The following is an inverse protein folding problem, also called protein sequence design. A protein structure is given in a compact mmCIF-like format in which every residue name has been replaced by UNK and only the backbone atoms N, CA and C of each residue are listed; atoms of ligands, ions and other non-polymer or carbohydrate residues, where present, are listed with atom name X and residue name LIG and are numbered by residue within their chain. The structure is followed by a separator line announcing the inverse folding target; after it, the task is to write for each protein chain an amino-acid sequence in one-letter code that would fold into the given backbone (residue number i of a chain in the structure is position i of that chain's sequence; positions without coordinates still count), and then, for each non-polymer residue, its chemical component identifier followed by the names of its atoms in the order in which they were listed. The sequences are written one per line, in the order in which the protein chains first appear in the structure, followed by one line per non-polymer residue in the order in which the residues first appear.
data_IF_733018233728
#
_entry.id   IF_733018233728
#
_cell.length_a   1.000
_cell.length_b   1.000
_cell.length_c   1.000
_cell.angle_alpha   90.00
_cell.angle_beta   90.00
_cell.angle_gamma   90.00
#
_symmetry.space_group_name_H-M   'P 1'
#
loop_
_entity.id
_entity.type
_entity.pdbx_description
1 polymer ?
#
# COMPACT_ATOMS: atom_id res chain seq x y z
N UNK A 1 17.34 6.48 -53.24
CA UNK A 1 17.02 7.29 -54.81
C UNK A 1 17.61 6.77 -55.53
N UNK A 2 16.98 6.71 -57.00
CA UNK A 2 18.18 6.56 -58.39
C UNK A 2 19.24 7.10 -58.22
N UNK A 3 20.07 8.09 -57.28
CA UNK A 3 20.84 8.82 -57.22
C UNK A 3 22.20 8.26 -55.89
N UNK A 4 21.55 6.91 -55.08
CA UNK A 4 22.40 6.05 -53.99
C UNK A 4 21.91 6.63 -53.01
N UNK A 5 21.01 8.40 -52.46
CA UNK A 5 20.71 8.43 -51.35
C UNK A 5 19.68 7.74 -50.66
N UNK A 6 19.87 7.52 -49.47
CA UNK A 6 19.17 7.21 -48.01
C UNK A 6 18.66 8.10 -47.52
N UNK A 7 16.69 7.91 -47.47
CA UNK A 7 15.86 9.16 -46.90
C UNK A 7 15.69 8.17 -45.78
N UNK A 8 15.17 8.39 -44.74
CA UNK A 8 14.55 7.64 -43.65
C UNK A 8 13.74 8.67 -42.79
N UNK A 9 12.62 7.90 -42.27
CA UNK A 9 11.60 8.67 -41.63
C UNK A 9 11.47 7.71 -40.33
N UNK A 10 11.14 8.73 -38.90
CA UNK A 10 10.92 7.38 -37.78
C UNK A 10 8.88 8.27 -37.06
N UNK A 11 8.60 6.91 -36.60
CA UNK A 11 7.66 7.05 -35.66
C UNK A 11 7.32 6.35 -34.44
N UNK A 12 7.47 6.92 -33.27
CA UNK A 12 7.07 6.42 -32.39
C UNK A 12 5.45 5.87 -32.21
N UNK A 13 5.30 4.84 -31.30
CA UNK A 13 3.72 4.57 -31.06
C UNK A 13 3.92 3.75 -30.08
N UNK A 14 2.68 4.49 -29.56
CA UNK A 14 2.56 4.22 -27.73
C UNK A 14 1.41 2.96 -28.06
N UNK A 15 1.78 1.74 -27.36
CA UNK A 15 0.97 0.87 -27.28
C UNK A 15 0.76 0.32 -26.04
N UNK A 16 -0.81 0.10 -25.65
CA UNK A 16 -1.68 -0.43 -24.46
C UNK A 16 -1.13 -1.84 -24.65
N UNK A 17 -1.31 -2.15 -23.09
CA UNK A 17 -0.92 -3.57 -22.22
C UNK A 17 0.05 -4.35 -22.52
N UNK A 18 0.93 -3.52 -22.33
CA UNK A 18 2.10 -4.00 -21.98
C UNK A 18 3.12 -5.20 -20.94
N UNK A 19 1.79 -5.51 -20.03
CA UNK A 19 1.58 -6.25 -19.03
C UNK A 19 1.02 -7.55 -20.04
N UNK A 20 1.61 -8.69 -20.61
CA UNK A 20 0.53 -9.63 -20.99
C UNK A 20 -0.37 -10.66 -20.20
N UNK A 21 0.87 -10.95 -18.79
CA UNK A 21 -0.01 -11.33 -18.18
C UNK A 21 -0.80 -10.54 -16.68
N UNK A 22 -1.37 -11.57 -16.40
CA UNK A 22 -2.85 -10.73 -15.28
C UNK A 22 -2.72 -11.76 -14.12
N UNK A 23 -2.67 -11.13 -13.01
CA UNK A 23 -3.39 -12.10 -11.75
C UNK A 23 -4.73 -11.52 -11.21
N UNK A 24 -5.51 -11.59 -11.15
CA UNK A 24 -6.44 -11.32 -10.26
C UNK A 24 -7.24 -12.23 -9.11
N UNK A 25 -7.22 -11.60 -7.68
CA UNK A 25 -7.95 -12.05 -6.63
C UNK A 25 -8.70 -11.75 -6.24
N UNK A 26 -9.51 -13.16 -5.78
CA UNK A 26 -11.07 -12.66 -5.04
C UNK A 26 -11.28 -13.72 -3.99
N UNK A 27 -11.84 -12.91 -2.81
CA UNK A 27 -11.92 -13.16 -1.63
C UNK A 27 -12.89 -13.64 -0.99
N UNK A 28 -13.39 -15.31 -0.79
CA UNK A 28 -14.93 -15.69 -0.15
C UNK A 28 -15.41 -14.47 0.63
N UNK A 29 -15.22 -13.40 1.37
CA UNK A 29 -15.70 -12.65 2.33
C UNK A 29 -15.13 -11.10 2.41
N UNK A 30 -15.36 -10.02 2.53
CA UNK A 30 -14.93 -9.01 2.57
C UNK A 30 -14.59 -8.29 3.38
N UNK A 31 -15.06 -9.05 4.54
CA UNK A 31 -15.29 -8.58 6.08
C UNK A 31 -15.32 -9.86 6.77
N UNK A 32 -14.34 -10.19 8.35
CA UNK A 32 -14.66 -11.43 8.28
C UNK A 32 -14.06 -10.93 10.18
N UNK A 33 -14.31 -11.73 10.92
CA UNK A 33 -13.81 -11.95 12.46
C UNK A 33 -12.88 -12.26 12.62
N UNK A 34 -11.63 -11.56 13.75
CA UNK A 34 -10.28 -12.03 14.36
C UNK A 34 -10.36 -13.26 14.46
N UNK A 35 -9.53 -14.24 13.64
CA UNK A 35 -9.08 -15.71 13.75
C UNK A 35 -9.78 -16.34 12.99
N UNK A 36 -10.88 -16.14 12.12
CA UNK A 36 -11.85 -16.91 11.21
C UNK A 36 -10.95 -17.15 10.06
N UNK A 37 -10.74 -18.57 9.63
CA UNK A 37 -10.84 -18.81 8.78
C UNK A 37 -11.43 -17.92 6.92
N UNK A 38 -10.38 -17.52 6.15
CA UNK A 38 -10.33 -16.76 4.93
C UNK A 38 -9.91 -17.12 3.45
N UNK A 39 -10.40 -17.58 2.64
CA UNK A 39 -9.89 -18.11 1.01
C UNK A 39 -9.89 -17.33 0.20
N UNK A 40 -8.96 -17.78 0.09
CA UNK A 40 -8.71 -16.56 -1.15
C UNK A 40 -8.11 -17.17 -2.96
N UNK A 41 -9.42 -16.48 -3.42
CA UNK A 41 -9.26 -17.53 -5.19
C UNK A 41 -8.28 -16.56 -6.00
N UNK A 42 -7.32 -17.41 -6.56
CA UNK A 42 -6.27 -16.45 -7.77
C UNK A 42 -6.67 -17.17 -9.09
N UNK A 43 -6.79 -16.08 -10.18
CA UNK A 43 -7.07 -16.23 -11.58
C UNK A 43 -5.72 -15.60 -12.02
N UNK A 44 -4.78 -16.47 -12.83
CA UNK A 44 -3.70 -16.11 -13.33
C UNK A 44 -3.72 -16.96 -14.94
N UNK A 45 -2.24 -16.83 -15.77
CA UNK A 45 -2.14 -17.52 -17.02
C UNK A 45 -1.91 -18.80 -16.47
N UNK A 46 -1.73 -20.09 -16.94
CA UNK A 46 -2.05 -21.70 -16.64
C UNK A 46 -0.12 -21.79 -16.49
N UNK A 47 0.10 -22.58 -15.23
CA UNK A 47 1.24 -22.90 -14.42
C UNK A 47 2.11 -21.31 -14.24
N UNK A 48 1.38 -19.91 -13.49
CA UNK A 48 2.00 -18.74 -13.87
C UNK A 48 2.32 -18.78 -12.44
N UNK A 49 3.53 -18.69 -11.74
CA UNK A 49 3.64 -17.98 -10.15
C UNK A 49 3.48 -17.41 -10.09
N UNK A 50 2.80 -17.26 -9.09
CA UNK A 50 1.99 -16.04 -7.75
C UNK A 50 2.89 -15.73 -6.66
N UNK A 51 3.04 -14.62 -6.50
CA UNK A 51 3.44 -13.83 -5.40
C UNK A 51 2.46 -13.03 -4.75
N UNK A 52 1.94 -13.39 -3.43
CA UNK A 52 1.53 -12.54 -2.33
C UNK A 52 1.70 -12.33 -1.59
N UNK A 53 1.56 -11.13 -1.08
CA UNK A 53 1.64 -9.82 -0.02
C UNK A 53 0.03 -9.63 0.86
N UNK A 54 0.11 -9.43 2.16
CA UNK A 54 -0.84 -8.79 2.64
C UNK A 54 -0.41 -7.87 4.22
N UNK A 55 -0.32 -6.82 3.47
CA UNK A 55 -0.24 -6.00 5.03
C UNK A 55 -1.30 -5.23 5.73
N UNK A 56 -1.11 -4.61 6.88
CA UNK A 56 -1.59 -4.22 7.87
C UNK A 56 -2.03 -2.17 7.05
N UNK A 57 -3.41 -1.97 6.88
CA UNK A 57 -3.59 -0.47 6.16
C UNK A 57 -2.75 0.39 6.94
N UNK A 58 -2.71 0.42 8.66
CA UNK A 58 -1.59 0.76 9.37
C UNK A 58 -0.41 1.45 8.59
N UNK A 59 0.18 0.15 8.60
CA UNK A 59 1.26 0.36 8.23
C UNK A 59 1.78 0.97 6.55
N UNK A 60 0.84 0.62 6.04
CA UNK A 60 0.67 1.52 4.88
C UNK A 60 0.53 2.90 4.57
N UNK A 61 -0.30 3.57 5.57
CA UNK A 61 -0.18 5.09 5.95
C UNK A 61 1.59 5.88 6.42
N UNK A 62 1.96 4.85 7.19
CA UNK A 62 3.19 5.20 7.24
C UNK A 62 4.40 5.84 6.23
N UNK A 63 4.04 4.38 5.09
CA UNK A 63 5.15 4.60 4.19
C UNK A 63 4.98 4.18 3.08
N UNK A 64 4.60 4.54 1.98
CA UNK A 64 3.82 4.43 0.83
C UNK A 64 5.09 4.25 -0.12
N UNK A 65 5.18 3.23 -1.46
CA UNK A 65 6.13 2.98 -2.09
C UNK A 65 6.98 1.93 -2.14
N UNK A 66 6.53 1.17 -1.45
CA UNK A 66 7.29 -0.21 -1.43
C UNK A 66 6.85 -1.37 -2.36
N UNK A 67 5.54 -1.05 -2.86
CA UNK A 67 4.75 -1.85 -3.23
C UNK A 67 5.36 -1.99 -5.32
N UNK A 68 5.08 -2.84 -6.25
CA UNK A 68 5.37 -2.84 -7.33
C UNK A 68 4.05 -2.14 -8.08
N UNK A 69 4.79 -1.06 -8.68
CA UNK A 69 3.63 -0.24 -9.44
C UNK A 69 3.91 -0.16 -10.84
N UNK A 70 2.57 -0.44 -11.59
CA UNK A 70 2.65 -0.86 -12.51
C UNK A 70 3.90 0.79 -13.83
N UNK A 71 3.52 1.91 -13.53
CA UNK A 71 4.27 3.37 -13.88
C UNK A 71 5.86 2.56 -13.35
N UNK A 72 6.30 2.10 -12.65
CA UNK A 72 7.47 1.64 -12.13
C UNK A 72 7.79 0.58 -13.18
N UNK A 73 7.29 -0.15 -13.41
CA UNK A 73 8.00 -1.17 -14.40
C UNK A 73 8.01 -0.94 -15.41
N UNK A 74 6.65 0.48 -15.87
CA UNK A 74 6.89 1.00 -17.43
C UNK A 74 7.53 1.50 -17.39
N UNK A 75 8.10 2.83 -16.84
CA UNK A 75 9.22 3.77 -16.86
C UNK A 75 10.89 2.49 -17.00
N UNK A 76 11.01 1.64 -16.10
CA UNK A 76 12.18 0.57 -15.91
C UNK A 76 12.04 0.40 -17.59
N UNK A 77 11.22 -0.32 -17.96
CA UNK A 77 10.87 -0.93 -19.64
C UNK A 77 11.72 0.04 -20.22
N UNK A 78 11.22 1.20 -20.29
CA UNK A 78 11.53 2.32 -20.94
C UNK A 78 12.86 2.84 -20.88
N UNK A 79 13.40 2.12 -19.64
CA UNK A 79 14.94 3.05 -19.92
C UNK A 79 15.85 1.73 -20.36
N UNK A 80 15.50 0.53 -20.91
CA UNK A 80 15.94 0.01 -21.72
C UNK A 80 15.96 -0.34 -23.20
N UNK A 81 15.19 0.51 -23.50
CA UNK A 81 15.04 1.26 -25.19
C UNK A 81 16.52 1.90 -25.16
N UNK A 82 16.77 1.50 -26.20
CA UNK A 82 17.92 2.20 -26.92
C UNK A 82 18.02 3.78 -27.71
N UNK A 83 16.68 3.84 -27.94
CA UNK A 83 15.75 5.23 -28.57
C UNK A 83 16.29 5.98 -27.82
N UNK A 84 16.87 7.26 -28.04
CA UNK A 84 16.77 8.90 -27.62
C UNK A 84 16.03 9.29 -27.85
N UNK A 85 15.52 9.90 -26.38
CA UNK A 85 14.08 10.89 -26.95
C UNK A 85 14.47 12.47 -27.10
N UNK A 86 14.02 12.60 -28.40
CA UNK A 86 14.35 13.69 -28.96
C UNK A 86 14.65 15.03 -28.37
N UNK A 87 15.64 15.62 -27.77
CA UNK A 87 15.80 16.96 -26.92
C UNK A 87 14.51 18.07 -27.25
N UNK A 88 13.94 17.85 -28.38
CA UNK A 88 12.67 18.64 -27.81
C UNK A 88 11.75 18.30 -27.27
N UNK A 89 12.18 19.09 -25.89
CA UNK A 89 11.47 19.53 -24.85
C UNK A 89 10.79 20.74 -24.99
N UNK A 90 9.53 20.90 -25.80
CA UNK A 90 8.55 22.56 -25.69
C UNK A 90 8.68 22.92 -24.12
N UNK A 91 9.67 24.23 -24.09
CA UNK A 91 9.12 25.10 -23.13
C UNK A 91 8.07 25.23 -23.17
N UNK A 92 6.93 25.07 -23.66
CA UNK A 92 5.64 25.32 -23.73
C UNK A 92 4.68 24.48 -23.55
N UNK A 93 4.61 23.55 -22.76
CA UNK A 93 3.32 22.84 -22.48
C UNK A 93 2.19 23.52 -22.20
N UNK A 94 2.72 25.16 -21.42
CA UNK A 94 1.67 25.53 -21.62
C UNK A 94 0.72 26.67 -22.21
N UNK A 95 0.83 26.12 -23.54
CA UNK A 95 0.08 26.69 -25.02
C UNK A 95 -0.40 25.58 -25.39
N UNK A 96 -1.24 24.77 -24.73
CA UNK A 96 -1.83 23.40 -25.22
C UNK A 96 -3.27 23.39 -25.61
N UNK A 97 -4.07 24.76 -25.38
CA UNK A 97 -5.39 24.75 -25.68
C UNK A 97 -5.93 25.22 -27.22
N UNK A 98 -4.77 26.04 -28.18
CA UNK A 98 -5.56 26.53 -28.95
C UNK A 98 -3.88 26.76 -30.29
N UNK A 99 -3.73 25.89 -31.01
CA UNK A 99 -3.82 25.11 -32.22
C UNK A 99 -2.87 24.21 -32.79
N UNK A 100 -3.86 23.23 -33.23
CA UNK A 100 -2.89 22.22 -33.86
C UNK A 100 -2.12 22.14 -35.35
N UNK A 101 -1.42 23.46 -35.51
CA UNK A 101 -0.63 23.66 -36.66
C UNK A 101 0.89 23.04 -36.75
N UNK A 102 1.25 22.61 -35.60
CA UNK A 102 2.69 22.64 -35.88
C UNK A 102 3.50 21.23 -36.10
N UNK A 103 4.02 20.92 -36.72
CA UNK A 103 4.37 19.38 -37.28
C UNK A 103 5.52 19.47 -36.90
N UNK A 104 6.88 18.75 -35.56
CA UNK A 104 7.63 18.74 -35.76
C UNK A 104 8.47 17.28 -36.19
N UNK A 105 9.55 17.88 -36.79
CA UNK A 105 10.63 16.55 -37.66
C UNK A 105 10.99 15.82 -36.15
N UNK A 106 10.92 14.63 -36.41
CA UNK A 106 11.29 13.96 -35.47
C UNK A 106 13.14 13.91 -35.59
N UNK A 107 13.40 13.92 -36.23
CA UNK A 107 15.01 13.78 -37.18
C UNK A 107 14.83 14.72 -37.90
N UNK A 108 16.18 15.45 -37.79
CA UNK A 108 16.46 16.32 -39.41
C UNK A 108 17.24 15.54 -40.22
N UNK A 109 17.97 14.78 -39.70
CA UNK A 109 18.62 13.87 -41.16
C UNK A 109 18.63 12.22 -41.05
N UNK A 110 18.64 12.02 -41.95
CA UNK A 110 18.11 10.33 -42.16
C UNK A 110 19.42 9.45 -41.26
N UNK A 111 20.83 9.68 -41.07
CA UNK A 111 21.47 9.10 -40.24
C UNK A 111 21.14 9.15 -38.52
N UNK A 112 20.38 10.72 -37.84
CA UNK A 112 20.09 10.93 -37.24
C UNK A 112 18.51 10.07 -36.64
N UNK A 113 17.93 9.91 -38.06
CA UNK A 113 16.26 8.60 -37.53
C UNK A 113 16.89 7.53 -37.40
N UNK A 114 18.20 6.85 -38.05
CA UNK A 114 18.50 5.34 -37.61
C UNK A 114 19.36 5.72 -35.77
N UNK A 115 20.38 6.74 -35.61
CA UNK A 115 20.82 6.91 -34.26
C UNK A 115 19.98 7.15 -33.25
N UNK A 116 18.97 8.01 -33.40
CA UNK A 116 17.88 7.62 -32.20
C UNK A 116 16.74 6.61 -32.56
N UNK A 117 16.31 5.75 -33.67
CA UNK A 117 15.68 4.20 -33.63
C UNK A 117 16.06 3.42 -32.53
N UNK A 118 17.64 3.59 -32.18
CA UNK A 118 18.48 2.50 -31.93
C UNK A 118 18.78 1.64 -32.71
N UNK A 119 19.19 1.84 -34.24
CA UNK A 119 19.23 1.08 -35.27
C UNK A 119 21.01 1.53 -35.90
N UNK A 120 21.47 0.47 -36.57
CA UNK A 120 22.31 0.46 -37.24
C UNK A 120 22.52 0.39 -38.62
N UNK A 121 22.51 1.27 -39.61
CA UNK A 121 22.49 0.99 -41.14
C UNK A 121 23.97 1.01 -41.51
N UNK A 122 24.02 -0.50 -42.73
CA UNK A 122 25.38 -0.64 -43.05
C UNK A 122 25.01 -0.77 -44.71
N UNK A 123 25.31 0.47 -45.51
CA UNK A 123 24.94 1.06 -46.69
C UNK A 123 25.85 0.77 -47.47
N UNK A 124 25.70 0.91 -48.89
CA UNK A 124 26.78 1.43 -50.00
C UNK A 124 26.39 2.57 -50.24
N UNK A 125 24.95 3.08 -50.07
CA UNK A 125 24.39 4.42 -50.62
C UNK A 125 24.95 5.51 -49.78
N UNK A 126 24.48 6.47 -50.36
CA UNK A 126 25.04 8.49 -49.44
C UNK A 126 24.11 8.19 -48.51
N UNK A 127 24.33 8.32 -46.86
CA UNK A 127 23.36 8.50 -45.97
C UNK A 127 23.62 10.07 -45.51
N UNK A 128 23.28 11.41 -45.41
CA UNK A 128 23.49 12.63 -44.43
C UNK A 128 23.39 12.42 -43.52
N UNK A 129 24.51 13.03 -43.12
CA UNK A 129 24.64 13.71 -41.96
C UNK A 129 24.95 15.63 -42.17
N UNK A 130 23.78 16.06 -41.40
CA UNK A 130 23.78 17.14 -41.68
C UNK A 130 23.40 18.14 -40.32
N UNK A 131 24.13 18.54 -39.31
CA UNK A 131 24.26 19.46 -38.35
C UNK A 131 23.64 21.20 -38.42
N UNK A 132 22.87 21.41 -38.46
CA UNK A 132 22.40 23.43 -38.74
C UNK A 132 22.97 23.55 -37.45
N UNK A 133 23.44 25.05 -37.01
CA UNK A 133 24.16 25.51 -36.11
C UNK A 133 22.73 26.20 -35.00
N UNK A 134 22.66 25.95 -34.30
CA UNK A 134 21.47 26.20 -33.18
C UNK A 134 21.78 27.90 -32.71
N UNK A 135 21.14 29.24 -33.16
CA UNK A 135 21.06 29.68 -32.37
C UNK A 135 20.32 30.38 -31.05
N UNK A 136 21.95 30.45 -30.08
CA UNK A 136 20.87 30.97 -28.32
C UNK A 136 21.06 32.71 -28.68
N UNK A 137 19.96 33.09 -28.87
CA UNK A 137 19.60 34.73 -27.80
C UNK A 137 18.79 35.18 -27.38
N UNK A 138 19.36 35.70 -26.29
CA UNK A 138 18.55 36.00 -25.09
C UNK A 138 17.92 37.02 -24.61
N UNK A 139 17.00 37.58 -24.52
CA UNK A 139 16.25 38.65 -23.78
C UNK A 139 15.31 38.11 -22.86
N UNK A 140 15.26 38.27 -21.26
CA UNK A 140 15.33 39.12 -20.62
C UNK A 140 13.50 39.56 -19.71
N UNK A 141 13.72 38.87 -18.40
CA UNK A 141 12.76 39.78 -17.19
C UNK A 141 11.48 39.87 -16.58
N UNK A 142 11.11 39.39 -15.53
CA UNK A 142 10.41 40.01 -14.95
C UNK A 142 9.74 38.27 -13.70
N UNK A 143 9.96 38.22 -12.46
CA UNK A 143 9.36 38.83 -11.31
C UNK A 143 8.41 38.15 -10.81
N UNK A 144 8.65 37.53 -9.94
CA UNK A 144 7.35 37.58 -8.67
C UNK A 144 5.94 36.85 -8.72
N UNK A 145 5.38 35.43 -7.82
CA UNK A 145 5.44 36.19 -6.36
C UNK A 145 4.70 34.47 -6.25
N UNK A 146 5.54 34.13 -5.16
CA UNK A 146 4.98 32.46 -4.17
C UNK A 146 3.25 33.35 -3.85
N UNK A 147 2.20 32.30 -3.37
CA UNK A 147 1.45 32.13 -2.21
C UNK A 147 0.70 30.71 -2.48
N UNK A 148 1.28 30.00 -1.23
CA UNK A 148 0.28 29.53 -0.07
C UNK A 148 -1.44 28.70 -1.14
N UNK A 149 -1.17 27.23 -0.21
CA UNK A 149 -2.39 26.37 0.54
C UNK A 149 -3.81 26.93 0.25
N UNK A 150 -4.91 26.20 -0.26
CA UNK A 150 -6.26 26.17 0.23
C UNK A 150 -6.28 24.41 0.14
N UNK A 151 -7.19 23.83 1.58
CA UNK A 151 -7.37 22.49 2.04
C UNK A 151 -8.91 22.24 1.63
N UNK A 152 -9.38 20.77 1.60
CA UNK A 152 -10.63 20.58 2.34
C UNK A 152 -11.71 20.09 1.49
N UNK A 153 -11.79 19.16 1.44
CA UNK A 153 -12.95 18.30 1.59
C UNK A 153 -14.39 17.69 0.52
N UNK A 154 -14.47 16.62 1.15
CA UNK A 154 -15.96 15.50 0.92
C UNK A 154 -16.65 15.61 0.13
N UNK A 155 -16.99 14.24 -0.57
CA UNK A 155 -18.64 13.63 -0.55
C UNK A 155 -18.28 11.93 -0.78
N UNK A 156 -18.73 11.04 -0.42
CA UNK A 156 -19.12 9.56 -0.08
C UNK A 156 -20.66 9.89 -0.47
N UNK A 157 -21.05 8.12 -0.66
CA UNK A 157 -21.98 8.19 -0.22
C UNK A 157 -21.97 6.47 -0.32
N UNK A 158 -22.50 6.09 1.44
CA UNK A 158 -22.79 4.83 1.79
C UNK A 158 -23.78 4.11 0.65
N UNK A 159 -24.52 2.54 0.95
CA UNK A 159 -24.14 1.11 1.79
C UNK A 159 -24.93 0.20 1.18
N UNK A 160 -24.36 -1.07 1.69
CA UNK A 160 -26.05 -2.00 1.86
C UNK A 160 -25.12 -2.94 2.70
N UNK A 161 -26.20 -3.41 3.22
CA UNK A 161 -26.12 -4.29 4.95
C UNK A 161 -25.93 -5.74 4.53
N UNK A 162 -25.21 -6.72 4.90
CA UNK A 162 -25.96 -7.80 5.29
C UNK A 162 -25.63 -8.73 6.67
N UNK A 163 -26.64 -8.85 7.25
CA UNK A 163 -26.97 -9.87 8.84
C UNK A 163 -26.34 -10.60 9.06
N UNK A 164 -25.39 -11.01 10.27
CA UNK A 164 -25.05 -11.58 11.09
C UNK A 164 -25.20 -13.65 11.16
N UNK A 165 -24.46 -14.21 11.72
CA UNK A 165 -25.10 -14.97 12.69
C UNK A 165 -23.93 -15.65 13.53
N UNK A 166 -23.98 -15.31 14.88
CA UNK A 166 -22.68 -15.98 15.84
C UNK A 166 -23.81 -16.62 16.51
N UNK A 167 -23.16 -17.79 16.95
CA UNK A 167 -23.28 -19.10 17.87
C UNK A 167 -22.68 -18.49 19.78
N UNK A 168 -22.76 -19.06 20.66
CA UNK A 168 -22.17 -18.38 22.09
C UNK A 168 -20.41 -19.14 21.43
N UNK A 169 -19.79 -18.60 21.48
CA UNK A 169 -17.87 -18.82 21.84
C UNK A 169 -17.59 -18.45 22.35
N UNK A 170 -16.74 -19.26 23.54
CA UNK A 170 -15.67 -18.67 24.47
C UNK A 170 -15.32 -17.73 24.00
N UNK A 171 -14.62 -16.53 24.73
CA UNK A 171 -13.71 -15.42 24.44
C UNK A 171 -12.19 -15.90 24.35
N UNK A 172 -12.22 -16.11 23.10
CA UNK A 172 -11.01 -16.35 22.96
C UNK A 172 -9.99 -15.02 22.91
N UNK A 173 -8.78 -15.09 23.54
CA UNK A 173 -7.81 -14.09 23.72
C UNK A 173 -6.55 -13.48 22.66
N UNK A 174 -7.00 -12.48 22.01
CA UNK A 174 -5.95 -12.47 20.88
C UNK A 174 -4.88 -12.02 21.35
N UNK A 175 -3.80 -12.81 20.62
CA UNK A 175 -2.28 -12.36 20.68
C UNK A 175 -1.17 -12.37 19.58
N UNK A 176 -1.86 -12.69 18.61
CA UNK A 176 -1.32 -12.38 17.31
C UNK A 176 -1.83 -10.83 16.30
N UNK A 177 -0.78 -10.28 16.97
CA UNK A 177 -0.68 -9.12 16.07
C UNK A 177 0.64 -8.63 14.95
N UNK A 178 0.25 -9.18 14.23
CA UNK A 178 1.90 -8.84 13.01
C UNK A 178 1.81 -7.64 12.41
N UNK A 179 2.07 -6.84 12.21
CA UNK A 179 2.32 -6.02 11.15
C UNK A 179 2.26 -6.79 9.68
N UNK A 180 2.55 -7.85 8.94
CA UNK A 180 2.58 -8.25 7.54
C UNK A 180 1.60 -9.76 8.23
N UNK A 181 0.90 -10.29 7.88
CA UNK A 181 0.02 -11.23 7.25
C UNK A 181 0.21 -11.98 6.47
N UNK A 182 0.04 -12.16 4.84
CA UNK A 182 0.96 -12.97 4.38
C UNK A 182 2.04 -12.51 3.23
N UNK A 183 2.82 -13.33 3.38
CA UNK A 183 4.32 -13.43 2.36
C UNK A 183 4.66 -14.76 1.86
N UNK A 184 3.20 -15.34 0.67
CA UNK A 184 3.70 -16.47 0.23
C UNK A 184 3.75 -16.50 -1.24
N UNK A 185 3.93 -17.77 -2.06
CA UNK A 185 4.57 -17.84 -2.74
C UNK A 185 3.72 -19.25 -3.27
N UNK A 186 2.74 -19.25 -4.52
CA UNK A 186 1.33 -20.51 -4.83
C UNK A 186 1.46 -20.36 -6.33
N UNK A 187 1.73 -21.77 -6.87
CA UNK A 187 1.90 -21.88 -8.50
C UNK A 187 0.45 -21.78 -8.84
N UNK A 188 -0.09 -21.29 -10.37
CA UNK A 188 -1.41 -21.19 -10.60
C UNK A 188 -1.46 -22.70 -11.54
N UNK A 189 -2.56 -23.31 -11.45
CA UNK A 189 -2.85 -24.92 -11.94
C UNK A 189 -2.60 -24.86 -13.29
N UNK A 190 -3.06 -25.84 -14.09
CA UNK A 190 -3.05 -25.51 -15.55
C UNK A 190 -4.05 -25.22 -15.87
N UNK A 191 -5.29 -24.95 -15.22
CA UNK A 191 -6.25 -24.43 -15.28
C UNK A 191 -6.17 -22.48 -15.43
N UNK A 192 -4.99 -22.70 -15.00
CA UNK A 192 -4.91 -21.06 -14.44
C UNK A 192 -5.26 -20.71 -13.17
N UNK A 193 -5.52 -21.21 -12.02
CA UNK A 193 -6.63 -21.09 -10.81
C UNK A 193 -5.64 -21.73 -9.44
N UNK A 194 -5.46 -21.09 -8.48
CA UNK A 194 -5.20 -20.99 -7.70
C UNK A 194 -6.06 -21.01 -5.99
N UNK A 195 -6.19 -21.70 -5.12
CA UNK A 195 -7.14 -21.01 -3.81
C UNK A 195 -6.03 -21.37 -2.59
N UNK A 196 -5.91 -20.70 -1.77
CA UNK A 196 -5.57 -20.46 -0.76
C UNK A 196 -6.50 -20.25 0.70
N UNK A 197 -6.41 -21.08 1.13
CA UNK A 197 -7.44 -20.57 2.54
C UNK A 197 -5.99 -20.30 4.09
N UNK A 198 -6.38 -19.47 4.68
CA UNK A 198 -5.76 -18.82 5.47
C UNK A 198 -6.36 -18.43 6.51
N UNK A 199 -5.80 -18.45 8.14
CA UNK A 199 -6.66 -17.56 9.56
C UNK A 199 -5.72 -16.56 9.23
N UNK A 200 -7.39 -15.76 9.51
CA UNK A 200 -7.03 -14.38 9.43
C UNK A 200 -6.26 -13.76 11.33
N UNK A 201 -4.85 -13.04 11.03
CA UNK A 201 -4.50 -12.95 12.23
C UNK A 201 -5.66 -11.95 13.34
N UNK A 202 -5.43 -12.01 14.74
CA UNK A 202 -6.17 -11.16 15.66
C UNK A 202 -6.16 -9.90 15.92
N UNK A 203 -5.40 -9.03 14.48
CA UNK A 203 -5.91 -7.72 14.64
C UNK A 203 -7.25 -7.16 14.13
N UNK A 204 -7.96 -6.42 14.85
CA UNK A 204 -9.01 -5.47 14.34
C UNK A 204 -8.84 -4.58 13.26
N UNK A 205 -8.27 -4.56 12.02
CA UNK A 205 -7.60 -4.19 10.80
C UNK A 205 -7.83 -4.10 9.91
N UNK A 206 -7.72 -3.54 8.50
CA UNK A 206 -7.96 -3.61 7.57
C UNK A 206 -6.93 -4.09 6.47
N UNK A 207 -6.72 -5.49 6.16
CA UNK A 207 -5.52 -6.24 5.58
C UNK A 207 -5.51 -5.77 4.15
N UNK A 208 -4.88 -5.03 3.50
CA UNK A 208 -4.44 -4.51 1.97
C UNK A 208 -3.63 -5.90 1.26
N UNK A 209 -4.36 -6.74 0.90
CA UNK A 209 -3.50 -8.03 0.07
C UNK A 209 -3.27 -7.32 -1.16
N UNK A 210 -2.14 -7.50 -1.90
CA UNK A 210 -1.19 -7.37 -3.21
C UNK A 210 -0.66 -8.87 -3.92
N UNK A 211 -0.42 -8.48 -4.91
CA UNK A 211 -0.26 -9.75 -5.87
C UNK A 211 0.32 -9.41 -7.21
N UNK A 212 1.49 -10.39 -7.43
CA UNK A 212 1.87 -10.43 -8.84
C UNK A 212 2.21 -11.60 -9.42
N UNK A 213 1.88 -12.59 -10.91
CA UNK A 213 2.13 -13.06 -11.35
C UNK A 213 3.46 -12.92 -12.44
N UNK A 214 4.46 -14.65 -12.29
CA UNK A 214 5.25 -14.21 -13.73
C UNK A 214 5.73 -15.56 -14.26
N UNK A 215 5.14 -15.61 -15.45
CA UNK A 215 5.42 -16.63 -16.26
C UNK A 215 6.62 -16.37 -17.32
N UNK A 216 7.11 -17.78 -17.56
CA UNK A 216 8.19 -17.65 -18.96
C UNK A 216 7.72 -17.01 -20.03
N UNK A 217 6.25 -17.55 -20.67
CA UNK A 217 5.84 -17.11 -21.58
C UNK A 217 5.32 -15.48 -21.89
N UNK A 218 4.45 -15.04 -20.80
CA UNK A 218 3.71 -14.16 -20.42
C UNK A 218 4.07 -12.73 -20.03
N UNK A 219 5.55 -12.98 -19.18
CA UNK A 219 5.94 -12.25 -18.50
C UNK A 219 5.53 -11.89 -17.29
N UNK A 220 6.06 -10.85 -16.54
CA UNK A 220 5.03 -10.27 -15.63
C UNK A 220 3.38 -9.70 -15.47
N UNK A 221 2.58 -10.07 -14.52
CA UNK A 221 1.49 -9.62 -14.34
C UNK A 221 1.38 -9.26 -12.67
N UNK A 222 0.65 -7.51 -12.84
CA UNK A 222 0.56 -6.95 -11.76
C UNK A 222 -1.38 -7.03 -11.18
N UNK A 223 -1.55 -7.22 -10.24
CA UNK A 223 -2.74 -6.84 -9.72
C UNK A 223 -3.46 -5.39 -9.94
N UNK A 224 -4.38 -4.69 -10.47
CA UNK A 224 -4.73 -4.09 -11.12
C UNK A 224 -5.06 -3.12 -9.67
N UNK A 225 -5.49 -3.37 -8.86
CA UNK A 225 -6.07 -2.57 -7.53
C UNK A 225 -5.99 -3.86 -6.26
N UNK A 226 -5.38 -3.31 -5.53
CA UNK A 226 -5.08 -4.39 -3.82
C UNK A 226 -6.74 -4.60 -3.00
N UNK A 227 -6.58 -6.04 -3.18
CA UNK A 227 -8.15 -6.46 -2.24
C UNK A 227 -7.92 -5.96 -0.77
N UNK A 228 -8.66 -5.47 -0.27
CA UNK A 228 -8.91 -5.12 0.99
C UNK A 228 -10.09 -5.76 1.83
N UNK A 229 -9.49 -6.52 2.29
CA UNK A 229 -10.42 -7.34 4.14
C UNK A 229 -10.39 -6.87 5.10
N UNK A 230 -11.57 -6.41 5.29
CA UNK A 230 -12.13 -5.99 7.03
C UNK A 230 -11.98 -6.58 8.20
N UNK A 231 -11.33 -6.45 8.73
CA UNK A 231 -11.28 -7.22 10.28
C UNK A 231 -12.15 -6.31 11.20
N UNK A 232 -13.10 -7.01 11.49
CA UNK A 232 -14.10 -6.45 12.17
C UNK A 232 -14.73 -6.64 13.55
N UNK A 233 -14.63 -6.18 15.09
CA UNK A 233 -15.36 -6.66 16.02
C UNK A 233 -16.65 -5.65 16.87
N UNK A 234 -17.54 -5.59 16.35
CA UNK A 234 -18.43 -4.53 17.37
C UNK A 234 -17.87 -3.85 18.52
N UNK A 235 -17.40 -5.19 19.85
CA UNK A 235 -17.07 -4.94 20.81
C UNK A 235 -15.72 -5.30 21.25
N UNK A 236 -14.52 -4.62 21.02
CA UNK A 236 -13.04 -5.08 21.61
C UNK A 236 -12.64 -3.43 22.54
N UNK A 237 -11.46 -4.08 22.83
CA UNK A 237 -10.47 -3.29 23.77
C UNK A 237 -8.86 -2.96 23.22
N UNK A 238 -8.80 -1.91 23.24
CA UNK A 238 -7.68 -1.18 22.10
C UNK A 238 -6.30 -0.91 23.76
N UNK A 239 -5.51 -0.89 23.29
CA UNK A 239 -3.84 -0.94 24.06
C UNK A 239 -3.01 -0.03 22.94
N UNK A 240 -2.72 1.45 23.36
CA UNK A 240 -2.10 2.26 23.07
C UNK A 240 -0.73 2.13 23.95
N UNK A 241 0.01 1.18 23.25
CA UNK A 241 1.57 1.17 24.44
C UNK A 241 2.69 1.41 23.74
N UNK A 242 3.33 2.65 24.53
CA UNK A 242 4.66 2.72 24.44
C UNK A 242 5.61 1.77 24.06
N UNK A 243 6.30 2.10 22.86
CA UNK A 243 7.56 1.12 22.26
C UNK A 243 8.43 0.76 23.49
N UNK A 244 8.89 1.52 24.63
CA UNK A 244 9.98 1.28 25.29
C UNK A 244 9.48 1.65 26.67
N UNK A 245 9.45 1.17 28.09
CA UNK A 245 9.38 1.48 29.41
C UNK A 245 10.59 1.52 30.20
N UNK A 246 10.96 2.14 31.08
CA UNK A 246 11.81 2.47 31.83
C UNK A 246 11.60 1.28 33.20
N UNK A 247 12.72 0.81 33.59
CA UNK A 247 12.25 -0.38 34.43
C UNK A 247 12.59 0.35 35.52
N UNK A 248 11.31 0.14 36.85
CA UNK A 248 11.27 0.82 38.23
C UNK A 248 10.50 2.33 37.79
N UNK A 249 10.05 2.77 36.51
CA UNK A 249 9.46 3.67 36.63
C UNK A 249 8.21 3.89 36.60
N UNK A 250 7.02 4.46 37.31
CA UNK A 250 5.69 4.31 36.79
C UNK A 250 5.24 4.98 35.61
N UNK A 251 4.18 4.07 34.83
CA UNK A 251 4.09 4.28 33.11
C UNK A 251 2.49 3.87 33.65
N UNK A 252 1.71 4.48 32.97
CA UNK A 252 0.05 4.72 32.79
C UNK A 252 0.04 3.98 31.72
N UNK A 253 -0.64 2.51 31.60
CA UNK A 253 -1.11 1.86 30.03
C UNK A 253 -2.32 2.16 30.23
N UNK A 254 -2.56 3.37 28.76
CA UNK A 254 -3.76 3.31 28.42
C UNK A 254 -4.67 2.21 27.52
N UNK A 255 -5.90 1.85 28.01
CA UNK A 255 -6.90 1.03 27.70
C UNK A 255 -7.84 1.93 26.94
N UNK A 256 -8.77 1.52 25.99
CA UNK A 256 -10.20 2.63 25.28
C UNK A 256 -10.85 0.90 24.95
N UNK A 257 -11.84 0.73 25.39
CA UNK A 257 -13.05 0.19 24.91
C UNK A 257 -13.77 0.81 24.24
N UNK A 258 -14.30 0.09 23.18
CA UNK A 258 -14.76 0.78 21.91
C UNK A 258 -16.12 -0.25 21.59
N UNK A 259 -17.25 0.31 21.59
CA UNK A 259 -18.87 -0.57 21.74
C UNK A 259 -19.08 0.28 20.42
N UNK A 260 -19.27 -0.51 19.36
CA UNK A 260 -20.16 -0.11 18.00
C UNK A 260 -21.42 -0.77 17.91
N UNK A 261 -21.89 -1.32 18.98
CA UNK A 261 -23.39 -1.80 19.69
C UNK A 261 -24.14 -0.69 19.44
N UNK A 262 -25.73 -0.99 18.85
CA UNK A 262 -26.92 0.32 19.27
C UNK A 262 -27.38 0.52 20.99
N UNK A 263 -26.40 -0.35 21.36
CA UNK A 263 -26.50 -0.43 23.15
C UNK A 263 -25.59 -0.32 24.32
N UNK A 264 -25.78 -0.01 24.94
CA UNK A 264 -24.66 0.64 26.14
C UNK A 264 -24.10 -0.46 26.90
N UNK A 265 -22.86 -0.74 27.59
CA UNK A 265 -22.20 -1.52 27.71
C UNK A 265 -22.06 -1.43 29.83
N UNK A 266 -21.95 -1.86 30.45
CA UNK A 266 -21.24 -1.90 31.64
C UNK A 266 -19.85 -3.28 31.37
N UNK A 267 -18.81 -2.52 31.11
CA UNK A 267 -17.61 -3.84 31.12
C UNK A 267 -16.78 -3.46 31.76
N UNK A 268 -16.31 -4.88 32.49
CA UNK A 268 -15.27 -4.71 33.51
C UNK A 268 -13.80 -5.40 32.70
N UNK A 269 -12.75 -4.44 32.62
CA UNK A 269 -11.91 -4.61 32.32
C UNK A 269 -10.57 -4.95 33.26
N UNK A 270 -10.26 -6.18 32.35
CA UNK A 270 -8.77 -6.73 33.63
C UNK A 270 -7.98 -6.64 33.10
N UNK A 271 -6.63 -6.13 34.02
CA UNK A 271 -5.17 -6.34 33.75
C UNK A 271 -5.02 -7.25 34.78
N UNK A 272 -4.30 -8.40 34.14
CA UNK A 272 -3.31 -9.57 34.43
C UNK A 272 -1.56 -9.55 34.21
N UNK A 273 -1.47 -10.19 35.92
CA UNK A 273 0.17 -10.10 35.91
C UNK A 273 0.90 -11.12 36.18
N UNK A 274 2.10 -11.93 35.35
CA UNK A 274 2.81 -13.26 35.68
C UNK A 274 3.87 -12.59 36.23
N UNK A 275 3.42 -11.98 37.59
CA UNK A 275 5.18 -10.95 38.04
C UNK A 275 5.99 -10.23 37.44
N UNK A 276 5.82 -9.46 36.38
CA UNK A 276 6.49 -9.15 35.62
C UNK A 276 6.65 -7.33 35.98
N UNK A 277 5.60 -7.10 36.36
CA UNK A 277 5.47 -5.38 36.63
C UNK A 277 4.10 -5.69 38.36
N UNK A 278 4.51 -4.27 39.12
CA UNK A 278 3.66 -4.16 40.14
C UNK A 278 2.69 -3.65 39.76
N UNK A 279 1.53 -3.20 40.38
CA UNK A 279 0.25 -2.04 40.28
C UNK A 279 0.76 -0.93 41.15
N UNK A 280 1.02 0.36 40.22
CA UNK A 280 0.83 1.23 41.73
C UNK A 280 -0.27 2.21 42.27
N UNK A 281 -0.08 2.36 42.73
CA UNK A 281 -1.33 3.38 43.75
C UNK A 281 -1.36 4.34 43.80
N UNK A 282 -2.18 5.40 43.32
CA UNK A 282 -2.22 6.92 43.89
C UNK A 282 -2.36 7.27 45.24
N UNK A 283 -2.15 6.40 45.84
CA UNK A 283 -2.86 6.56 47.34
C UNK A 283 -1.60 7.64 48.08
N UNK A 284 -1.73 8.51 48.80
CA UNK A 284 -0.71 9.33 49.52
C UNK A 284 -0.84 8.18 50.63
N UNK A 285 -1.08 7.32 50.96
CA UNK A 285 -1.39 6.84 52.23
C UNK A 285 0.23 5.97 52.10
N UNK A 286 0.78 6.80 53.64
CA UNK A 286 2.32 6.23 53.60
C UNK A 286 2.80 5.05 54.13
N UNK A 287 1.85 4.11 53.99
CA UNK A 287 1.70 3.17 54.78
C UNK A 287 1.05 2.02 54.40
N UNK A 288 0.55 2.04 52.84
CA UNK A 288 0.57 0.82 51.81
C UNK A 288 1.53 0.07 51.53
N UNK A 289 2.64 -0.57 52.49
CA UNK A 289 3.42 -1.72 52.33
C UNK A 289 2.29 -2.43 51.24
N UNK A 290 3.40 -3.05 49.88
CA UNK A 290 2.41 -4.16 49.00
C UNK A 290 2.62 -4.62 49.79
N UNK A 291 1.12 -5.13 49.87
CA UNK A 291 0.91 -6.69 50.87
C UNK A 291 0.49 -7.55 49.80
N UNK A 292 1.27 -8.38 48.85
CA UNK A 292 0.86 -9.18 47.96
C UNK A 292 1.58 -9.11 46.69
N UNK A 293 1.82 -10.10 45.94
CA UNK A 293 1.85 -10.24 44.87
C UNK A 293 -0.16 -9.96 43.88
N UNK A 294 0.07 -8.74 43.72
CA UNK A 294 -0.90 -8.57 43.33
C UNK A 294 -1.42 -9.08 41.61
N UNK A 295 -1.49 -10.34 41.34
CA UNK A 295 -1.77 -11.25 40.27
C UNK A 295 -2.67 -10.36 39.40
N UNK A 296 -3.86 -9.68 39.01
CA UNK A 296 -4.67 -9.12 38.53
C UNK A 296 -5.43 -7.63 38.99
N UNK A 297 -5.64 -6.73 38.50
CA UNK A 297 -6.50 -5.16 38.62
C UNK A 297 -7.45 -5.18 37.48
N UNK A 298 -8.95 -4.84 38.46
CA UNK A 298 -10.13 -4.38 37.67
C UNK A 298 -10.30 -3.24 37.68
N UNK A 299 -11.10 -2.91 36.41
CA UNK A 299 -11.73 -1.22 36.68
C UNK A 299 -12.89 -1.43 35.57
N UNK A 300 -14.13 -1.24 36.25
CA UNK A 300 -15.64 -1.18 35.93
C UNK A 300 -15.51 0.41 35.13
N UNK A 301 -16.50 0.17 33.57
CA UNK A 301 -16.59 1.10 32.69
C UNK A 301 -17.93 1.29 32.31
N UNK A 302 -18.49 2.69 32.28
CA UNK A 302 -19.83 2.01 30.85
C UNK A 302 -19.40 2.83 29.79
N UNK A 303 -19.42 1.83 28.68
CA UNK A 303 -19.41 2.33 27.74
C UNK A 303 -20.87 2.60 26.64
N UNK A 304 -21.05 4.04 26.39
CA UNK A 304 -22.35 4.24 25.31
C UNK A 304 -22.11 3.49 24.58
N UNK A 305 -23.60 3.55 23.76
CA UNK A 305 -23.86 2.97 22.76
C UNK A 305 -22.49 3.52 20.98
N UNK A 306 -22.00 3.24 20.40
CA UNK A 306 -21.43 3.77 19.24
C UNK A 306 -20.49 4.61 20.46
N UNK A 307 -19.86 4.12 21.22
CA UNK A 307 -19.01 5.10 21.57
C UNK A 307 -17.57 4.40 22.03
N UNK A 308 -16.52 5.26 23.09
CA UNK A 308 -15.20 4.76 23.31
C UNK A 308 -15.43 5.48 24.75
N UNK A 309 -14.55 4.18 25.57
CA UNK A 309 -14.70 4.96 27.01
C UNK A 309 -13.14 4.13 27.30
N UNK A 310 -12.46 5.42 28.05
CA UNK A 310 -10.93 5.20 28.31
C UNK A 310 -10.95 4.90 29.81
N UNK A 311 -9.21 4.18 29.85
CA UNK A 311 -9.35 3.80 31.69
C UNK A 311 -7.79 3.35 31.47
N UNK A 312 -6.91 3.67 32.67
CA UNK A 312 -5.71 3.22 32.14
C UNK A 312 -4.86 2.70 33.96
N UNK A 313 -4.07 1.72 33.26
CA UNK A 313 -3.74 0.84 34.92
C UNK A 313 -2.26 1.74 35.53
N UNK A 314 -1.83 1.64 36.28
CA UNK A 314 -0.68 2.67 36.34
C UNK A 314 0.35 0.91 36.70
N UNK A 315 1.67 0.85 36.43
CA UNK A 315 2.48 -0.60 36.53
C UNK A 315 3.82 0.61 36.92
N UNK A 316 4.52 -0.64 37.20
CA UNK A 316 6.55 -0.36 37.76
C UNK A 316 6.76 -1.34 37.48
N UNK A 317 7.51 -1.65 35.91
CA UNK A 317 7.79 -2.54 35.55
C UNK A 317 9.28 -3.32 36.43
N UNK A 318 9.17 -4.78 36.79
CA UNK A 318 9.96 -5.39 37.33
C UNK A 318 11.51 -5.96 36.60
N UNK A 319 11.10 -6.72 35.63
CA UNK A 319 11.95 -7.58 34.94
C UNK A 319 12.18 -6.57 33.78
N UNK A 320 13.57 -7.03 32.93
CA UNK A 320 13.93 -6.65 31.55
C UNK A 320 13.35 -7.65 30.45
N UNK A 321 13.43 -6.52 29.19
CA UNK A 321 12.32 -7.88 28.03
C UNK A 321 13.10 -7.22 27.18
#
# INVERSE_FOLDING_TARGET
RDNGEVVADALDIQLDGVLQNFVDVRMNRLETRPGSPVELNFEAKPNSYIGLLAVDQSVMLLRTGNDIEYDHVLSEMRSYDASDSSQFIPQMEGIRERRSLFWWPGSLTAQETFEKSGAVIMTNGYVFEHYPWLYYRAASSGVLMDDHDLMFAENLPHLSTITSESGPQTPRVRSNFPETWLWEMIDAGVDGKATLSKTVPDTITSWMVTAFSVDPLYGLGLLDQPRKLRVFRPFFVSLDLPYSVIRGEIVAIPVVVFNYMDKDVDAEVTLENSDEFNFADYSNDVNDVPTGLDLFRKKRLRVRANDGANTAFMITPKQLG
#
